data_IF_934751200912
#
_entry.id   IF_934751200912
#
_cell.length_a   1.000
_cell.length_b   1.000
_cell.length_c   1.000
_cell.angle_alpha   90.00
_cell.angle_beta   90.00
_cell.angle_gamma   90.00
#
_symmetry.space_group_name_H-M   'P 1'
#
loop_
_entity.id
_entity.type
_entity.pdbx_description
1 polymer ?
#
# COMPACT_ATOMS: atom_id res chain seq x y z
N UNK A 1 -13.39 7.87 -2.15
CA UNK A 1 -12.70 6.53 -2.91
C UNK A 1 -13.37 6.14 -4.10
N UNK A 2 -13.27 6.99 -5.08
CA UNK A 2 -13.61 5.88 -6.18
C UNK A 2 -13.33 4.66 -6.45
N UNK A 3 -14.31 4.13 -6.99
CA UNK A 3 -14.05 2.16 -6.94
C UNK A 3 -12.82 2.45 -7.75
N UNK A 4 -12.55 2.49 -8.88
CA UNK A 4 -11.43 2.68 -9.62
C UNK A 4 -9.83 2.54 -8.85
N UNK A 5 -9.61 3.07 -8.10
CA UNK A 5 -9.01 3.72 -7.45
C UNK A 5 -8.06 2.63 -6.53
N UNK A 6 -9.34 1.78 -5.99
CA UNK A 6 -9.77 1.00 -5.07
C UNK A 6 -8.97 -0.14 -5.21
N UNK A 7 -9.83 -0.89 -6.84
CA UNK A 7 -9.33 -1.64 -7.53
C UNK A 7 -7.67 -2.07 -7.66
N UNK A 8 -7.12 -0.86 -8.08
CA UNK A 8 -5.51 -0.76 -9.00
C UNK A 8 -5.25 -0.81 -7.40
N UNK A 9 -5.11 -0.02 -6.55
CA UNK A 9 -4.52 -0.19 -5.21
C UNK A 9 -4.14 -1.70 -4.55
N UNK A 10 -5.63 -2.31 -4.89
CA UNK A 10 -5.18 -4.01 -4.31
C UNK A 10 -4.73 -4.75 -5.30
N UNK A 11 -4.66 -4.75 -6.56
CA UNK A 11 -3.90 -5.10 -7.20
C UNK A 11 -2.23 -4.94 -7.32
N UNK A 12 -1.71 -3.59 -7.19
CA UNK A 12 -0.59 -3.50 -6.79
C UNK A 12 -0.32 -3.90 -5.27
N UNK A 13 -0.86 -4.31 -4.09
CA UNK A 13 -0.64 -4.95 -3.36
C UNK A 13 -0.32 -6.10 -3.06
N UNK A 14 -1.40 -6.65 -4.42
CA UNK A 14 -1.46 -8.13 -4.06
C UNK A 14 0.32 -8.14 -5.08
N UNK A 15 0.11 -8.05 -6.14
CA UNK A 15 1.69 -7.78 -6.81
C UNK A 15 2.86 -7.77 -6.12
N UNK A 16 2.80 -6.89 -5.04
CA UNK A 16 4.04 -6.71 -4.24
C UNK A 16 4.31 -7.52 -3.25
N UNK A 17 2.94 -7.78 -2.08
CA UNK A 17 3.13 -9.02 -1.44
C UNK A 17 3.42 -10.46 -2.22
N UNK A 18 3.15 -10.87 -3.40
CA UNK A 18 3.50 -12.18 -3.73
C UNK A 18 5.11 -11.93 -4.39
N UNK A 19 5.29 -10.86 -4.42
CA UNK A 19 6.98 -10.67 -4.91
C UNK A 19 7.95 -10.66 -4.17
N UNK A 20 7.59 -9.72 -2.67
CA UNK A 20 8.55 -9.93 -1.82
C UNK A 20 7.67 -10.49 -0.20
N UNK A 21 7.26 -11.80 -0.27
CA UNK A 21 6.67 -12.60 0.96
C UNK A 21 8.06 -12.78 1.72
N UNK A 22 8.65 -12.80 1.49
CA UNK A 22 9.87 -12.76 2.54
C UNK A 22 10.42 -11.74 2.94
N UNK A 23 10.25 -10.54 2.42
CA UNK A 23 10.95 -8.78 2.43
C UNK A 23 9.48 -8.19 2.72
N UNK A 24 9.09 -7.84 3.65
CA UNK A 24 7.40 -6.82 3.50
C UNK A 24 8.19 -5.46 4.24
N UNK A 25 9.24 -5.23 4.15
CA UNK A 25 9.65 -3.68 4.83
C UNK A 25 10.27 -3.70 2.87
N UNK A 26 10.50 -4.16 1.86
CA UNK A 26 10.49 -3.80 0.70
C UNK A 26 9.16 -3.61 -0.33
N UNK A 27 8.32 -5.11 0.37
CA UNK A 27 6.92 -4.92 -0.17
C UNK A 27 6.48 -3.31 -0.03
N UNK A 28 6.67 -2.63 1.35
CA UNK A 28 5.44 -1.32 1.31
C UNK A 28 6.45 -0.67 0.54
N UNK A 29 7.44 -0.17 0.45
CA UNK A 29 8.33 0.72 -0.29
C UNK A 29 7.97 0.78 -1.79
N UNK A 30 7.89 -0.79 -2.16
CA UNK A 30 7.76 -1.16 -3.63
C UNK A 30 5.83 -0.42 -3.83
N UNK A 31 5.01 -0.46 -2.94
CA UNK A 31 3.64 -0.66 -2.91
C UNK A 31 3.37 1.06 -2.77
N UNK A 32 4.35 2.03 -1.82
CA UNK A 32 4.45 2.92 -1.97
C UNK A 32 5.15 3.89 -3.16
N UNK A 33 6.10 3.43 -3.29
CA UNK A 33 6.44 4.10 -4.90
C UNK A 33 5.56 3.86 -5.89
N UNK A 34 4.88 2.84 -5.90
CA UNK A 34 3.74 2.61 -7.07
C UNK A 34 2.73 3.72 -6.79
N UNK A 35 2.12 3.71 -5.82
CA UNK A 35 1.03 5.01 -5.31
C UNK A 35 1.57 5.96 -5.75
N UNK A 36 2.14 6.34 -4.76
CA UNK A 36 2.90 7.94 -5.31
C UNK A 36 3.36 8.05 -6.74
N UNK A 37 4.30 7.45 -7.30
CA UNK A 37 3.79 7.46 -8.96
C UNK A 37 2.67 7.55 -9.68
N UNK A 38 1.78 6.81 -9.25
CA UNK A 38 0.51 6.66 -10.68
C UNK A 38 -0.88 7.59 -9.65
N UNK A 39 -0.60 7.87 -8.31
CA UNK A 39 -1.91 8.60 -7.88
C UNK A 39 -1.45 10.31 -7.52
N UNK A 40 -0.07 10.71 -7.52
CA UNK A 40 0.24 12.20 -7.46
C UNK A 40 0.01 12.47 -5.74
N UNK A 41 0.51 11.83 -4.71
CA UNK A 41 0.28 12.59 -3.80
C UNK A 41 1.38 11.93 -2.45
N UNK A 42 1.01 11.74 -1.18
CA UNK A 42 2.00 10.86 -0.23
C UNK A 42 0.99 10.23 0.56
N UNK A 43 1.18 9.28 0.15
CA UNK A 43 0.84 7.79 0.71
C UNK A 43 1.65 7.26 1.50
N UNK A 44 0.86 6.55 2.33
CA UNK A 44 0.98 5.86 3.51
C UNK A 44 0.67 4.30 3.89
N UNK A 45 2.00 3.92 3.44
CA UNK A 45 2.05 2.12 3.44
C UNK A 45 2.34 1.39 4.83
N UNK A 46 1.44 0.37 5.35
CA UNK A 46 2.03 -0.28 6.67
C UNK A 46 1.55 -1.53 5.94
N UNK A 47 2.32 -2.57 6.44
CA UNK A 47 2.35 -4.37 6.03
C UNK A 47 2.45 -5.20 6.81
N UNK A 48 1.97 -6.43 7.30
CA UNK A 48 2.60 -6.98 8.17
C UNK A 48 1.22 -8.50 8.64
N UNK A 49 1.86 -8.84 9.89
CA UNK A 49 0.80 -10.45 9.70
C UNK A 49 -0.16 -9.86 11.36
N UNK A 50 0.51 -9.43 12.30
CA UNK A 50 -0.45 -9.03 13.15
C UNK A 50 -0.05 -7.42 13.81
N UNK A 51 -1.19 -6.75 13.73
CA UNK A 51 -1.13 -5.20 14.41
C UNK A 51 -2.30 -4.63 15.26
N UNK A 52 -2.00 -4.15 16.09
CA UNK A 52 -3.13 -2.93 16.22
C UNK A 52 -2.67 -1.78 15.77
N UNK A 53 -3.28 -1.04 14.67
CA UNK A 53 -2.71 0.32 14.41
C UNK A 53 -3.83 1.23 14.81
N UNK A 54 -3.72 2.56 15.73
CA UNK A 54 -5.02 3.65 15.21
C UNK A 54 -4.17 4.64 14.43
N UNK A 55 -5.28 4.65 13.08
CA UNK A 55 -4.75 5.80 12.29
C UNK A 55 -6.19 7.16 12.55
N UNK A 56 -5.75 8.40 12.59
CA UNK A 56 -5.88 9.03 12.63
C UNK A 56 -6.28 10.27 11.66
N UNK A 57 -7.26 10.04 10.13
CA UNK A 57 -6.91 11.05 9.22
C UNK A 57 -7.90 12.17 9.58
N UNK A 58 -7.43 13.10 9.02
CA UNK A 58 -8.08 14.39 8.65
C UNK A 58 -8.73 14.51 7.35
N UNK A 59 -10.10 14.63 7.65
CA UNK A 59 -10.45 15.32 6.33
C UNK A 59 -10.04 16.21 5.39
#
# INVERSE_FOLDING_TARGET
MESDVKDEAADICVAAAEKYKDNLEKAAQVIKDALDKKFGGRWHVVIGTDFAHRITHEV
#
